data_IF_490004322797
#
_entry.id   IF_490004322797
#
_cell.length_a   1.000
_cell.length_b   1.000
_cell.length_c   1.000
_cell.angle_alpha   90.00
_cell.angle_beta   90.00
_cell.angle_gamma   90.00
#
_symmetry.space_group_name_H-M   'P 1'
#
loop_
_entity.id
_entity.type
_entity.pdbx_description
1 polymer ?
#
# COMPACT_ATOMS: atom_id res chain seq x y z
N UNK A 1 26.57 2.69 28.33
CA UNK A 1 27.18 4.57 27.80
C UNK A 1 26.53 4.58 26.82
N UNK A 2 24.95 4.98 27.10
CA UNK A 2 24.52 5.40 25.25
C UNK A 2 23.29 6.53 26.14
N UNK A 3 23.57 7.10 26.81
CA UNK A 3 22.61 8.24 26.72
C UNK A 3 23.09 9.32 26.70
N UNK A 4 24.08 9.31 26.36
CA UNK A 4 24.55 11.20 26.56
C UNK A 4 24.88 11.23 24.84
N UNK A 5 24.82 10.31 24.32
CA UNK A 5 25.03 10.76 22.78
C UNK A 5 23.67 10.90 22.31
N UNK A 6 22.59 10.58 22.67
CA UNK A 6 21.40 11.01 22.40
C UNK A 6 21.00 12.47 22.53
N UNK A 7 21.60 13.07 23.88
CA UNK A 7 21.81 14.52 23.89
C UNK A 7 22.34 15.33 22.99
N UNK A 8 23.39 15.07 22.03
CA UNK A 8 23.83 15.63 20.73
C UNK A 8 23.36 15.67 19.62
N UNK A 9 22.13 14.96 19.50
CA UNK A 9 21.92 14.82 17.92
C UNK A 9 20.98 15.90 17.83
N UNK A 10 21.25 16.85 16.97
CA UNK A 10 20.29 18.01 16.79
C UNK A 10 18.90 17.29 15.79
N UNK A 11 18.25 18.26 15.49
CA UNK A 11 16.79 17.71 14.99
C UNK A 11 17.04 18.08 13.39
N UNK A 12 18.43 18.74 13.14
CA UNK A 12 18.66 18.46 11.67
C UNK A 12 19.20 17.28 10.91
N UNK A 13 19.70 16.20 12.72
CA UNK A 13 20.64 15.00 12.15
C UNK A 13 19.44 14.21 12.07
N UNK A 14 18.57 14.65 12.85
CA UNK A 14 17.09 13.43 12.44
C UNK A 14 16.44 13.04 11.31
N UNK A 15 16.29 14.64 10.83
CA UNK A 15 15.63 14.88 9.56
C UNK A 15 16.39 13.73 8.45
N UNK A 16 18.07 14.50 8.21
CA UNK A 16 18.91 13.81 7.73
C UNK A 16 18.74 12.42 7.68
N UNK A 17 18.76 11.49 8.68
CA UNK A 17 18.81 10.12 8.78
C UNK A 17 16.90 9.72 8.04
N UNK A 18 15.88 10.59 8.39
CA UNK A 18 14.47 9.98 8.78
C UNK A 18 14.84 10.22 6.64
N UNK A 19 15.14 11.13 6.16
CA UNK A 19 15.49 11.35 4.56
C UNK A 19 16.42 10.20 4.09
N UNK A 20 17.45 9.74 4.85
CA UNK A 20 18.00 9.08 3.91
C UNK A 20 17.67 7.84 4.01
N UNK A 21 16.79 7.14 4.94
CA UNK A 21 15.84 6.12 4.96
C UNK A 21 14.87 5.85 4.56
N UNK A 22 14.38 6.95 4.05
CA UNK A 22 13.10 7.12 3.06
C UNK A 22 13.77 6.95 1.83
N UNK A 23 14.27 7.48 1.70
CA UNK A 23 15.36 7.92 -0.08
C UNK A 23 15.97 5.97 -0.31
N UNK A 24 16.65 5.55 0.94
CA UNK A 24 16.96 4.44 0.35
C UNK A 24 15.31 3.17 0.07
N UNK A 25 14.98 3.44 0.72
CA UNK A 25 13.42 2.37 0.82
C UNK A 25 12.77 2.90 -0.68
N UNK A 26 12.43 4.17 -0.94
CA UNK A 26 12.02 4.53 -2.38
C UNK A 26 12.66 4.15 -3.51
N UNK A 27 14.09 4.08 -3.55
CA UNK A 27 14.77 3.71 -4.68
C UNK A 27 14.48 2.00 -4.84
N UNK A 28 14.45 1.32 -3.80
CA UNK A 28 13.73 -0.25 -4.07
C UNK A 28 12.72 -0.24 -4.31
N UNK A 29 11.63 0.13 -4.36
CA UNK A 29 9.71 0.14 -4.41
C UNK A 29 9.62 -0.06 -5.99
N UNK A 30 10.11 0.90 -6.67
CA UNK A 30 10.24 0.44 -7.90
C UNK A 30 10.41 -0.77 -8.69
N UNK A 31 11.58 -1.46 -8.49
CA UNK A 31 11.71 -2.90 -8.73
C UNK A 31 10.57 -3.84 -7.93
N UNK A 32 10.24 -3.62 -6.83
CA UNK A 32 9.11 -4.56 -5.84
C UNK A 32 7.63 -4.11 -6.67
N UNK A 33 7.38 -2.85 -7.67
CA UNK A 33 6.03 -2.90 -7.90
C UNK A 33 6.33 -3.59 -9.29
N UNK A 34 7.28 -3.49 -9.94
CA UNK A 34 7.44 -4.29 -11.47
C UNK A 34 7.43 -5.51 -10.97
N UNK A 35 8.00 -6.54 -10.10
CA UNK A 35 7.46 -7.79 -9.56
C UNK A 35 5.77 -8.25 -9.22
N UNK A 36 5.50 -7.06 -8.80
CA UNK A 36 3.71 -7.32 -8.25
C UNK A 36 3.15 -6.65 -9.09
N UNK A 37 3.62 -6.09 -10.06
CA UNK A 37 2.79 -6.01 -11.23
C UNK A 37 2.99 -6.97 -11.98
N UNK A 38 4.19 -7.70 -12.40
CA UNK A 38 4.09 -8.65 -12.97
C UNK A 38 3.51 -10.25 -12.34
N UNK A 39 3.45 -10.50 -10.70
CA UNK A 39 2.64 -10.86 -10.33
C UNK A 39 0.99 -10.81 -10.69
N UNK A 40 0.75 -9.56 -10.13
CA UNK A 40 -0.85 -9.75 -11.15
C UNK A 40 -1.04 -9.78 -12.04
N UNK A 41 -0.44 -9.32 -13.21
CA UNK A 41 -0.66 -10.06 -14.74
C UNK A 41 -1.01 -11.51 -14.64
N UNK A 42 0.05 -12.21 -14.04
CA UNK A 42 -0.02 -13.73 -14.20
C UNK A 42 -1.06 -14.15 -13.51
N UNK A 43 -1.50 -13.41 -12.05
CA UNK A 43 -2.79 -13.89 -11.36
C UNK A 43 -4.07 -13.64 -12.65
N UNK A 44 -4.27 -12.32 -12.80
CA UNK A 44 -5.16 -12.15 -13.96
C UNK A 44 -5.49 -13.16 -15.50
N UNK A 45 -4.10 -13.52 -15.56
CA UNK A 45 -4.59 -14.77 -16.91
C UNK A 45 -4.65 -16.26 -16.22
N UNK A 46 -3.82 -16.62 -15.18
CA UNK A 46 -4.88 -17.34 -14.15
C UNK A 46 -6.60 -17.78 -14.33
N UNK A 47 -6.79 -16.63 -13.81
CA UNK A 47 -8.25 -16.76 -13.16
C UNK A 47 -8.90 -16.34 -14.66
N UNK A 48 -8.61 -15.95 -15.35
CA UNK A 48 -9.35 -15.91 -17.00
C UNK A 48 -9.38 -17.39 -17.46
N UNK A 49 -8.15 -17.82 -17.25
CA UNK A 49 -8.03 -19.17 -18.01
C UNK A 49 -9.17 -20.12 -17.11
N UNK A 50 -8.82 -19.82 -15.83
CA UNK A 50 -9.75 -20.63 -15.31
C UNK A 50 -11.30 -20.31 -15.02
N UNK A 51 -11.99 -19.50 -15.44
CA UNK A 51 -12.92 -18.81 -15.47
C UNK A 51 -13.17 -19.50 -17.17
N UNK A 52 -12.91 -18.88 -18.07
CA UNK A 52 -13.58 -19.75 -19.75
C UNK A 52 -13.38 -21.50 -19.55
N UNK A 53 -12.12 -21.84 -18.62
CA UNK A 53 -12.63 -23.22 -18.81
C UNK A 53 -14.01 -23.84 -17.86
N UNK A 54 -14.54 -23.02 -16.89
CA UNK A 54 -15.86 -23.41 -16.47
C UNK A 54 -16.67 -23.25 -17.25
N UNK A 55 -16.55 -22.27 -17.83
CA UNK A 55 -17.50 -21.56 -18.57
C UNK A 55 -18.07 -22.60 -20.05
N UNK A 56 -16.80 -23.31 -20.16
CA UNK A 56 -17.00 -24.08 -21.37
C UNK A 56 -17.71 -25.34 -21.00
N UNK A 57 -16.93 -26.15 -19.79
CA UNK A 57 -17.91 -27.35 -19.48
C UNK A 57 -19.50 -26.89 -18.94
N UNK A 58 -19.94 -25.85 -18.61
CA UNK A 58 -21.05 -25.39 -18.10
C UNK A 58 -22.49 -25.37 -19.33
N UNK A 59 -21.45 -24.99 -20.49
CA UNK A 59 -22.10 -24.98 -21.39
C UNK A 59 -22.07 -26.17 -21.93
N UNK A 60 -21.67 -26.92 -21.95
CA UNK A 60 -20.99 -28.83 -22.23
C UNK A 60 -22.92 -29.10 -22.62
N UNK A 61 -23.47 -29.93 -22.90
CA UNK A 61 -24.37 -30.30 -23.10
C UNK A 61 -24.78 -31.52 -22.24
N UNK A 62 -23.51 -32.31 -22.25
CA UNK A 62 -23.64 -33.58 -21.29
C UNK A 62 -23.87 -33.56 -19.88
N UNK A 63 -24.92 -34.12 -19.39
CA UNK A 63 -25.05 -33.94 -17.92
C UNK A 63 -24.82 -35.67 -17.90
N UNK A 64 -23.99 -35.80 -16.77
CA UNK A 64 -23.43 -37.43 -16.07
C UNK A 64 -22.79 -36.86 -14.98
N UNK A 65 -22.68 -37.74 -13.85
CA UNK A 65 -21.54 -37.43 -12.56
C UNK A 65 -20.24 -37.20 -13.11
N UNK A 66 -19.98 -37.95 -14.20
CA UNK A 66 -18.15 -37.57 -14.45
C UNK A 66 -18.36 -35.64 -14.99
N UNK A 67 -19.12 -35.65 -15.72
CA UNK A 67 -19.33 -34.08 -15.68
C UNK A 67 -19.62 -33.32 -14.48
N UNK A 68 -20.09 -33.90 -13.97
CA UNK A 68 -20.74 -33.14 -12.12
C UNK A 68 -19.34 -32.33 -11.66
N UNK A 69 -18.60 -33.83 -11.44
CA UNK A 69 -17.13 -33.75 -10.79
C UNK A 69 -16.12 -33.04 -11.26
N UNK A 70 -16.35 -32.96 -13.05
CA UNK A 70 -15.03 -31.58 -13.50
C UNK A 70 -15.65 -30.63 -13.45
N UNK A 71 -17.14 -30.01 -13.50
CA UNK A 71 -17.30 -28.34 -13.07
C UNK A 71 -17.34 -28.75 -11.53
N UNK A 72 -17.57 -29.14 -10.32
CA UNK A 72 -17.65 -29.06 -9.15
C UNK A 72 -15.41 -28.75 -9.04
N UNK A 73 -14.21 -29.47 -9.96
CA UNK A 73 -13.35 -29.05 -9.54
C UNK A 73 -12.71 -27.84 -10.32
N UNK A 74 -13.53 -27.57 -11.27
CA UNK A 74 -13.04 -26.23 -12.48
C UNK A 74 -13.33 -25.31 -11.59
N UNK A 75 -14.70 -25.27 -10.70
CA UNK A 75 -14.92 -24.21 -9.72
C UNK A 75 -13.94 -23.58 -8.62
N UNK A 76 -13.65 -24.83 -8.08
CA UNK A 76 -12.70 -25.02 -6.97
C UNK A 76 -11.56 -24.36 -7.43
N UNK A 77 -10.69 -24.76 -9.01
CA UNK A 77 -9.66 -24.08 -9.62
C UNK A 77 -9.78 -22.53 -9.68
N UNK A 78 -11.15 -22.36 -10.26
CA UNK A 78 -11.28 -21.01 -10.37
C UNK A 78 -11.75 -20.22 -8.73
N UNK A 79 -12.27 -20.95 -7.88
CA UNK A 79 -12.38 -19.91 -6.78
C UNK A 79 -10.31 -19.44 -6.31
N UNK A 80 -10.14 -20.51 -6.33
CA UNK A 80 -8.23 -20.64 -6.09
C UNK A 80 -7.80 -19.42 -6.62
N UNK A 81 -7.89 -19.46 -8.21
CA UNK A 81 -6.95 -18.64 -8.83
C UNK A 81 -7.71 -16.71 -8.68
N UNK A 82 -9.27 -16.89 -8.69
CA UNK A 82 -9.47 -15.73 -8.38
C UNK A 82 -9.13 -15.41 -6.66
N UNK A 83 -9.05 -15.79 -5.79
CA UNK A 83 -8.55 -15.60 -4.39
C UNK A 83 -6.85 -15.25 -4.27
N UNK A 84 -6.61 -15.92 -5.47
CA UNK A 84 -4.56 -15.03 -5.69
C UNK A 84 -4.78 -13.87 -6.22
N UNK A 85 -5.70 -13.68 -7.74
CA UNK A 85 -5.78 -12.69 -8.41
C UNK A 85 -6.28 -11.20 -7.15
N UNK A 86 -7.28 -11.67 -6.22
CA UNK A 86 -7.48 -10.53 -5.49
C UNK A 86 -6.61 -10.18 -4.32
N UNK A 87 -5.66 -11.09 -3.91
CA UNK A 87 -4.74 -10.76 -2.72
C UNK A 87 -3.03 -10.30 -4.14
N UNK A 88 -3.19 -10.57 -4.97
CA UNK A 88 -1.90 -9.68 -5.78
C UNK A 88 -2.00 -8.28 -6.47
N UNK A 89 -3.86 -7.83 -6.91
CA UNK A 89 -4.19 -6.60 -6.37
C UNK A 89 -3.99 -6.09 -5.84
N UNK A 90 -4.24 -6.97 -4.11
CA UNK A 90 -4.04 -6.15 -2.52
C UNK A 90 -2.22 -5.87 -2.16
N UNK A 91 -1.65 -6.88 -2.55
CA UNK A 91 -0.91 -6.31 -2.65
C UNK A 91 0.35 -5.83 -3.80
N UNK A 92 0.18 -5.56 -4.73
CA UNK A 92 0.32 -4.26 -5.61
C UNK A 92 -0.01 -2.89 -5.62
N UNK A 93 -1.32 -2.79 -5.02
CA UNK A 93 -2.23 -1.49 -4.40
C UNK A 93 -0.89 -1.45 -2.68
N UNK A 94 -0.81 -1.53 -2.07
CA UNK A 94 -0.21 -1.87 -1.04
C UNK A 94 1.19 -1.42 -1.20
N UNK A 95 2.33 -1.76 -2.20
CA UNK A 95 3.42 -1.25 -2.73
C UNK A 95 3.57 -0.05 -3.57
N UNK A 96 2.38 0.25 -4.13
CA UNK A 96 2.01 1.45 -4.84
C UNK A 96 1.71 2.49 -3.69
N UNK A 97 0.85 2.51 -2.74
CA UNK A 97 0.73 3.18 -1.60
C UNK A 97 1.91 3.68 -0.53
N UNK A 98 2.91 2.51 -0.81
CA UNK A 98 4.30 2.99 0.22
C UNK A 98 5.13 3.54 -0.77
N UNK A 99 4.95 3.27 -1.88
CA UNK A 99 5.88 4.19 -2.89
C UNK A 99 5.33 5.68 -2.47
N UNK A 100 3.84 6.16 -2.67
CA UNK A 100 3.40 7.33 -2.53
C UNK A 100 3.83 7.81 -0.98
N UNK A 101 3.53 7.22 0.30
CA UNK A 101 3.97 7.40 0.82
C UNK A 101 5.61 7.81 1.31
N UNK A 102 6.35 6.99 1.08
CA UNK A 102 7.92 7.60 0.93
C UNK A 102 8.30 8.58 0.26
N UNK A 103 7.35 8.97 -0.87
CA UNK A 103 7.97 10.23 -1.77
C UNK A 103 7.23 11.05 -1.19
N UNK A 104 5.97 11.07 -0.34
CA UNK A 104 4.96 12.20 0.15
C UNK A 104 6.19 12.99 1.15
N UNK A 105 6.56 11.69 2.12
CA UNK A 105 7.58 11.97 3.28
C UNK A 105 9.09 12.62 2.89
N UNK A 106 9.63 12.11 1.58
CA UNK A 106 10.55 12.95 1.41
C UNK A 106 10.48 13.99 0.50
N UNK A 107 9.49 14.58 0.53
CA UNK A 107 9.19 16.28 0.00
C UNK A 107 8.72 16.98 1.07
N UNK A 108 7.68 16.22 2.03
CA UNK A 108 7.51 16.88 3.60
C UNK A 108 9.17 17.36 4.27
N UNK A 109 9.98 16.37 4.45
CA UNK A 109 10.98 16.00 5.27
C UNK A 109 12.11 17.22 4.41
N UNK A 110 11.90 17.24 3.21
CA UNK A 110 12.90 18.06 2.13
C UNK A 110 12.77 19.75 2.89
N UNK A 111 11.48 20.05 2.50
CA UNK A 111 10.92 21.35 2.64
C UNK A 111 11.06 21.96 3.90
N UNK A 112 11.18 20.50 4.76
CA UNK A 112 11.11 21.39 6.29
C UNK A 112 12.80 21.46 6.76
N UNK A 113 13.37 20.72 6.09
CA UNK A 113 14.85 21.58 6.16
C UNK A 113 14.97 23.02 5.82
N UNK A 114 14.31 23.55 4.59
CA UNK A 114 14.47 24.68 4.64
C UNK A 114 13.58 25.76 5.25
N UNK A 115 12.38 25.44 5.49
CA UNK A 115 11.75 26.30 6.18
C UNK A 115 11.43 26.55 7.35
N UNK A 116 12.17 25.36 8.02
CA UNK A 116 12.17 25.15 9.35
C UNK A 116 10.72 24.43 10.46
N UNK A 117 11.44 24.54 11.58
CA UNK A 117 10.47 23.16 12.53
C UNK A 117 9.46 24.12 13.21
N UNK A 118 9.31 25.30 13.00
CA UNK A 118 8.34 26.28 14.37
C UNK A 118 7.24 25.34 14.66
N UNK A 119 6.35 24.86 13.04
CA UNK A 119 4.75 24.46 12.75
C UNK A 119 4.63 23.20 13.56
N UNK A 120 5.97 22.37 13.56
CA UNK A 120 6.05 20.74 14.44
C UNK A 120 5.80 21.57 16.00
N UNK A 121 6.41 22.03 16.50
CA UNK A 121 6.59 22.62 17.96
C UNK A 121 5.26 23.09 18.30
N UNK A 122 4.61 24.01 16.83
CA UNK A 122 3.16 24.44 17.58
C UNK A 122 2.06 23.37 17.06
N UNK A 123 2.26 22.62 16.47
CA UNK A 123 1.17 21.76 16.24
C UNK A 123 1.56 20.26 17.84
N UNK A 124 2.82 20.06 18.00
CA UNK A 124 2.88 19.57 19.45
C UNK A 124 1.94 20.51 20.59
N UNK A 125 2.08 21.46 20.93
CA UNK A 125 1.86 22.37 22.04
C UNK A 125 0.35 21.93 21.86
N UNK A 126 -0.35 22.44 20.26
CA UNK A 126 -2.21 22.14 20.49
C UNK A 126 -2.17 20.59 20.58
N UNK A 127 -1.34 19.88 20.54
CA UNK A 127 -1.88 18.67 20.87
C UNK A 127 -2.35 18.29 22.61
N UNK A 128 -0.57 18.91 22.91
CA UNK A 128 -0.71 18.89 24.12
C UNK A 128 -1.55 19.53 25.33
N UNK A 129 -1.83 20.51 24.76
CA UNK A 129 -2.90 21.47 25.06
C UNK A 129 -4.28 20.98 24.98
N UNK A 130 -4.72 19.57 24.41
CA UNK A 130 -6.29 18.64 24.16
C UNK A 130 -6.87 19.31 23.07
N UNK A 131 -5.84 20.06 22.10
CA UNK A 131 -6.23 20.64 20.94
C UNK A 131 -6.15 19.34 20.07
N UNK A 132 -6.77 19.73 18.44
CA UNK A 132 -7.06 18.63 17.43
C UNK A 132 -6.40 17.55 16.41
N UNK A 133 -4.83 17.45 17.04
CA UNK A 133 -4.10 16.65 15.85
C UNK A 133 -3.95 17.18 14.23
N UNK A 134 -3.32 17.26 13.79
CA UNK A 134 -3.50 17.48 12.18
C UNK A 134 -4.14 16.90 11.02
N UNK A 135 -4.04 15.17 11.62
CA UNK A 135 -5.15 14.38 11.23
C UNK A 135 -6.21 14.49 11.29
N UNK A 136 -7.08 14.99 12.48
CA UNK A 136 -8.24 15.31 12.93
C UNK A 136 -8.60 16.66 12.13
N UNK A 137 -7.64 17.28 12.02
CA UNK A 137 -8.16 18.78 11.71
C UNK A 137 -8.01 18.36 10.04
N UNK A 138 -7.30 17.76 9.27
CA UNK A 138 -7.90 17.58 7.80
C UNK A 138 -8.99 16.42 7.58
N UNK A 139 -9.05 15.78 8.32
CA UNK A 139 -10.63 15.02 8.14
C UNK A 139 -11.61 15.84 8.48
N UNK A 140 -11.72 16.67 9.28
CA UNK A 140 -13.23 17.33 9.23
C UNK A 140 -12.97 18.88 8.75
N UNK A 141 -11.41 19.37 8.31
CA UNK A 141 -11.97 19.86 6.97
C UNK A 141 -12.64 19.44 5.46
N UNK A 142 -12.14 18.02 5.30
CA UNK A 142 -12.70 17.29 3.98
C UNK A 142 -14.28 16.70 4.16
N UNK A 143 -14.45 16.67 5.51
CA UNK A 143 -15.87 16.20 5.76
C UNK A 143 -16.71 17.73 6.19
N UNK A 144 -16.14 19.10 6.07
CA UNK A 144 -17.05 20.10 6.18
C UNK A 144 -16.54 21.07 4.98
N UNK A 145 -15.45 20.88 4.51
CA UNK A 145 -15.39 21.13 3.21
C UNK A 145 -15.59 20.51 1.64
N UNK A 146 -16.75 19.81 1.63
CA UNK A 146 -17.87 19.21 0.30
C UNK A 146 -18.06 20.30 -0.02
N UNK A 147 -17.14 20.80 -1.77
CA UNK A 147 -17.79 20.90 -2.63
C UNK A 147 -17.32 20.12 -3.90
#
# INVERSE_FOLDING_TARGET
MQGRALLDVSPEDIIKAILERREKIAHKLPSLIDERTAENNRAYRLAKESHDALKMLLEGTETNQTQDDAITKAQNIYEENEAFRRRSVSRLQTAKNQLQDHEDAVLFWSELIDKGWGHLLEDAARVEGGGDSSYALTKNKKNNGGL
#
